data_IF_546881516823
#
_entry.id   IF_546881516823
#
_cell.length_a   1.000
_cell.length_b   1.000
_cell.length_c   1.000
_cell.angle_alpha   90.00
_cell.angle_beta   90.00
_cell.angle_gamma   90.00
#
_symmetry.space_group_name_H-M   'P 1'
#
loop_
_entity.id
_entity.type
_entity.pdbx_description
1 polymer ?
#
# COMPACT_ATOMS: atom_id res chain seq x y z
N UNK A 1 15.64 -58.19 62.25
CA UNK A 1 16.05 -56.66 62.72
C UNK A 1 16.00 -55.62 63.71
N UNK A 2 16.75 -56.09 64.86
CA UNK A 2 16.08 -55.25 65.92
C UNK A 2 15.70 -53.68 66.00
N UNK A 3 14.98 -52.95 66.66
CA UNK A 3 14.85 -51.80 66.58
C UNK A 3 15.52 -50.46 66.73
N UNK A 4 16.58 -51.21 67.52
CA UNK A 4 18.06 -50.78 68.03
C UNK A 4 19.22 -50.83 66.72
N UNK A 5 19.42 -51.67 66.07
CA UNK A 5 20.07 -51.99 64.85
C UNK A 5 19.56 -51.07 63.97
N UNK A 6 17.75 -50.75 63.87
CA UNK A 6 17.27 -49.77 62.60
C UNK A 6 17.60 -48.50 63.40
N UNK A 7 18.04 -48.23 64.19
CA UNK A 7 18.48 -46.67 65.27
C UNK A 7 19.83 -46.62 64.32
N UNK A 8 20.38 -47.36 65.30
CA UNK A 8 22.24 -47.34 64.81
C UNK A 8 22.68 -47.55 63.12
N UNK A 9 22.29 -47.69 62.45
CA UNK A 9 21.78 -47.61 60.52
C UNK A 9 21.32 -46.53 60.21
N UNK A 10 20.39 -46.09 60.77
CA UNK A 10 20.17 -44.22 60.63
C UNK A 10 20.98 -43.62 61.22
N UNK A 11 22.21 -43.46 62.22
CA UNK A 11 22.42 -42.79 63.01
C UNK A 11 23.99 -43.01 61.83
N UNK A 12 24.67 -43.75 61.78
CA UNK A 12 25.74 -44.16 61.08
C UNK A 12 25.63 -43.28 59.20
N UNK A 13 24.46 -43.50 58.86
CA UNK A 13 24.32 -43.41 57.61
C UNK A 13 24.10 -40.93 57.64
N UNK A 14 23.47 -41.23 58.86
CA UNK A 14 23.26 -39.60 58.75
C UNK A 14 25.08 -39.02 59.56
N UNK A 15 25.73 -40.02 60.13
CA UNK A 15 27.40 -39.24 60.28
C UNK A 15 27.80 -39.50 59.07
N UNK A 16 28.08 -40.37 57.86
CA UNK A 16 28.25 -40.32 56.85
C UNK A 16 28.13 -39.35 56.18
N UNK A 17 26.54 -38.81 55.97
CA UNK A 17 26.06 -38.21 54.89
C UNK A 17 26.90 -36.16 55.52
N UNK A 18 26.71 -36.27 56.98
CA UNK A 18 27.27 -35.01 57.32
C UNK A 18 28.80 -34.89 56.75
N UNK A 19 29.79 -36.16 57.28
CA UNK A 19 31.24 -36.45 56.86
C UNK A 19 31.26 -35.99 55.56
N UNK A 20 30.45 -36.48 54.40
CA UNK A 20 30.62 -36.09 52.71
C UNK A 20 30.09 -34.76 52.61
N UNK A 21 29.23 -34.13 53.17
CA UNK A 21 29.03 -32.70 52.84
C UNK A 21 30.06 -31.70 53.41
N UNK A 22 30.93 -32.03 54.43
CA UNK A 22 32.14 -31.26 55.78
C UNK A 22 33.59 -31.74 54.07
N UNK A 23 33.49 -33.08 53.64
CA UNK A 23 34.19 -32.72 52.65
C UNK A 23 34.39 -32.28 51.04
N UNK A 24 32.87 -31.86 50.75
CA UNK A 24 32.11 -31.55 49.65
C UNK A 24 32.65 -29.89 49.67
N UNK A 25 32.29 -29.59 51.43
CA UNK A 25 32.55 -28.12 51.16
C UNK A 25 33.73 -27.71 51.76
N UNK A 26 34.53 -28.63 52.32
CA UNK A 26 36.34 -28.46 52.11
C UNK A 26 36.66 -28.03 51.26
N UNK A 27 36.59 -28.98 50.00
CA UNK A 27 37.07 -28.95 48.49
C UNK A 27 36.69 -27.73 48.22
N UNK A 28 35.27 -27.24 47.99
CA UNK A 28 34.99 -26.21 47.24
C UNK A 28 35.82 -24.91 47.95
N UNK A 29 36.07 -24.75 49.24
CA UNK A 29 36.87 -24.04 50.02
C UNK A 29 38.29 -24.10 49.55
N UNK A 30 38.85 -25.04 49.45
CA UNK A 30 40.25 -25.19 48.69
C UNK A 30 40.18 -24.75 47.22
N UNK A 31 39.35 -24.98 46.14
CA UNK A 31 39.66 -24.78 44.99
C UNK A 31 39.50 -23.25 45.35
N UNK A 32 38.15 -22.41 45.60
CA UNK A 32 37.74 -21.07 45.72
C UNK A 32 39.49 -20.41 45.96
N UNK A 33 40.22 -20.75 46.88
CA UNK A 33 41.28 -20.36 47.28
C UNK A 33 42.19 -20.50 46.27
N UNK A 34 42.66 -21.47 45.70
CA UNK A 34 43.26 -21.63 44.76
C UNK A 34 43.24 -20.71 43.31
N UNK A 35 42.08 -20.82 43.04
CA UNK A 35 41.56 -20.03 42.42
C UNK A 35 41.51 -18.27 42.00
N UNK A 36 41.19 -18.02 43.51
CA UNK A 36 41.52 -16.43 44.09
C UNK A 36 43.34 -16.24 43.82
N UNK A 37 44.44 -16.92 44.05
CA UNK A 37 45.48 -17.00 44.54
C UNK A 37 46.03 -16.72 42.40
N UNK A 38 45.86 -17.89 41.72
CA UNK A 38 46.16 -18.07 40.76
C UNK A 38 46.11 -16.33 39.62
N UNK A 39 44.56 -15.83 40.34
CA UNK A 39 44.13 -14.13 39.40
C UNK A 39 44.63 -12.97 40.57
N UNK A 40 45.70 -13.28 41.62
CA UNK A 40 45.93 -12.58 42.59
C UNK A 40 44.86 -11.36 42.98
N UNK A 41 43.80 -12.31 43.22
CA UNK A 41 42.42 -11.36 43.47
C UNK A 41 43.10 -11.44 45.34
N UNK A 42 42.17 -10.23 45.93
CA UNK A 42 42.34 -9.76 47.35
C UNK A 42 41.95 -11.44 48.30
N UNK A 43 42.22 -12.21 48.62
CA UNK A 43 41.69 -13.06 49.48
C UNK A 43 41.44 -12.61 50.89
N UNK A 44 40.11 -12.59 51.25
CA UNK A 44 39.45 -12.39 52.26
C UNK A 44 38.37 -13.43 52.57
N UNK A 45 37.31 -13.71 53.86
CA UNK A 45 36.79 -14.21 54.10
C UNK A 45 35.40 -14.31 53.39
N UNK A 46 35.41 -12.89 52.70
CA UNK A 46 34.19 -12.73 52.37
C UNK A 46 34.04 -13.19 50.78
N UNK A 47 35.27 -13.28 50.26
CA UNK A 47 35.53 -13.12 48.64
C UNK A 47 35.58 -14.88 48.44
N UNK A 48 36.16 -15.32 49.46
CA UNK A 48 36.38 -16.58 49.45
C UNK A 48 34.71 -17.72 49.68
N UNK A 49 34.14 -17.02 50.79
CA UNK A 49 32.65 -17.18 51.73
C UNK A 49 31.78 -17.19 49.79
N UNK A 50 31.77 -16.47 49.34
CA UNK A 50 31.55 -15.95 47.48
C UNK A 50 31.64 -16.95 46.61
N UNK A 51 32.76 -16.96 46.21
CA UNK A 51 33.79 -18.11 45.64
C UNK A 51 33.23 -19.77 45.72
N UNK A 52 33.22 -19.94 47.00
CA UNK A 52 33.38 -21.79 47.69
C UNK A 52 31.91 -21.64 47.68
N UNK A 53 30.57 -20.68 47.60
CA UNK A 53 29.39 -20.92 47.67
C UNK A 53 28.98 -21.37 49.51
N UNK A 54 29.71 -20.83 50.06
CA UNK A 54 29.85 -21.09 51.64
C UNK A 54 29.35 -20.12 52.27
N UNK A 55 28.52 -20.31 53.22
CA UNK A 55 28.47 -19.51 54.20
C UNK A 55 29.63 -18.76 54.92
N UNK A 56 29.31 -17.51 55.51
CA UNK A 56 30.63 -16.66 55.92
C UNK A 56 30.79 -17.45 57.56
N UNK A 57 29.75 -17.87 58.36
CA UNK A 57 30.11 -18.43 59.68
C UNK A 57 30.45 -19.54 59.59
N UNK A 58 30.33 -20.65 58.24
CA UNK A 58 31.28 -22.06 58.12
C UNK A 58 32.18 -22.00 57.36
N UNK A 59 32.46 -20.59 57.23
CA UNK A 59 34.60 -20.26 57.82
C UNK A 59 34.81 -20.14 58.99
N UNK A 60 34.18 -19.71 59.84
CA UNK A 60 34.62 -19.55 61.39
C UNK A 60 34.24 -20.50 61.64
N UNK A 61 33.53 -21.31 61.48
CA UNK A 61 32.89 -22.35 62.34
C UNK A 61 34.47 -23.67 62.52
N UNK A 62 34.89 -23.85 61.39
CA UNK A 62 36.03 -24.51 61.39
C UNK A 62 37.29 -23.96 61.25
N UNK A 63 38.04 -23.86 62.46
CA UNK A 63 39.42 -22.92 62.54
C UNK A 63 40.45 -23.31 61.91
N UNK A 64 40.75 -24.42 61.25
CA UNK A 64 41.50 -24.97 60.12
C UNK A 64 41.40 -24.06 59.07
N UNK A 65 40.42 -24.12 58.21
CA UNK A 65 39.94 -22.80 57.34
C UNK A 65 40.16 -21.43 57.53
N UNK A 66 39.88 -21.09 58.75
CA UNK A 66 40.16 -19.48 59.10
C UNK A 66 41.81 -19.47 59.32
N UNK A 67 42.27 -20.19 59.86
CA UNK A 67 43.96 -20.11 59.86
C UNK A 67 44.73 -20.20 58.65
N UNK A 68 44.06 -21.07 57.38
CA UNK A 68 44.52 -20.86 56.06
C UNK A 68 43.93 -19.78 55.39
N UNK A 69 43.07 -19.26 55.68
CA UNK A 69 42.72 -17.77 55.04
C UNK A 69 43.61 -16.46 55.60
N UNK A 70 43.52 -16.94 57.26
CA UNK A 70 44.56 -15.73 57.62
C UNK A 70 45.90 -16.15 57.59
N UNK A 71 46.87 -17.23 57.20
CA UNK A 71 47.54 -17.15 56.53
C UNK A 71 48.18 -16.68 55.42
N UNK A 72 47.15 -17.25 54.13
CA UNK A 72 47.15 -16.48 52.92
C UNK A 72 47.44 -14.93 53.01
N UNK A 73 46.24 -14.15 53.53
CA UNK A 73 46.35 -12.73 53.68
C UNK A 73 47.19 -12.14 53.86
N UNK A 74 47.75 -12.96 55.03
CA UNK A 74 49.00 -12.06 55.88
C UNK A 74 50.64 -12.21 54.70
N UNK A 75 50.57 -13.28 54.09
CA UNK A 75 51.45 -13.91 53.36
C UNK A 75 51.03 -12.79 51.83
N UNK A 76 50.39 -12.21 51.22
CA UNK A 76 49.89 -11.78 50.19
C UNK A 76 49.88 -9.96 51.29
N UNK A 77 49.63 -9.62 52.10
CA UNK A 77 50.22 -8.49 52.88
C UNK A 77 51.41 -7.74 53.21
N UNK A 78 52.55 -9.12 53.11
CA UNK A 78 53.98 -8.94 53.85
C UNK A 78 54.64 -8.78 52.25
N UNK A 79 54.18 -9.37 50.76
CA UNK A 79 54.79 -9.07 49.64
C UNK A 79 54.90 -7.50 49.57
N UNK A 80 56.23 -7.22 49.13
CA UNK A 80 55.92 -5.57 48.75
C UNK A 80 54.80 -5.19 47.68
N UNK A 81 54.09 -4.62 47.98
CA UNK A 81 53.16 -3.47 46.77
C UNK A 81 54.11 -3.68 45.74
N UNK A 82 54.09 -4.02 44.40
CA UNK A 82 54.92 -3.24 43.75
C UNK A 82 53.99 -1.68 43.70
N UNK A 83 54.73 -1.02 44.06
CA UNK A 83 54.12 0.53 44.00
C UNK A 83 54.27 0.55 42.15
N UNK A 84 52.76 0.64 41.69
CA UNK A 84 52.38 1.06 40.43
C UNK A 84 53.16 1.76 39.59
N UNK A 85 54.22 1.32 39.23
CA UNK A 85 55.08 2.26 38.25
C UNK A 85 54.12 3.66 37.51
N UNK A 86 54.18 4.85 37.95
CA UNK A 86 53.49 5.68 37.36
C UNK A 86 53.31 5.44 35.81
N UNK A 87 52.66 4.91 35.41
CA UNK A 87 52.72 4.67 33.49
C UNK A 87 52.35 6.43 33.46
N UNK A 88 53.66 6.68 32.67
CA UNK A 88 53.99 7.41 31.83
C UNK A 88 52.69 8.42 31.31
N UNK A 89 52.82 10.22 32.50
CA UNK A 89 51.70 10.45 31.97
C UNK A 89 50.94 10.74 30.60
N UNK A 90 51.98 10.29 29.46
CA UNK A 90 51.14 10.34 28.50
C UNK A 90 50.55 9.38 27.88
N UNK A 91 50.44 7.97 28.90
CA UNK A 91 49.80 7.10 28.78
C UNK A 91 48.30 7.33 29.62
N UNK A 92 47.90 7.58 30.75
CA UNK A 92 47.10 8.24 30.83
C UNK A 92 46.35 9.38 30.79
N UNK A 93 46.79 10.51 29.82
CA UNK A 93 46.61 11.37 28.78
C UNK A 93 45.90 10.62 27.83
N UNK A 94 46.18 9.32 27.01
CA UNK A 94 45.83 8.80 26.15
C UNK A 94 44.47 8.21 26.39
N UNK A 95 44.50 7.32 27.35
CA UNK A 95 43.32 7.08 27.86
C UNK A 95 41.67 8.14 27.95
N UNK A 96 41.98 9.06 28.89
CA UNK A 96 41.49 10.20 29.56
C UNK A 96 40.57 10.67 28.01
N UNK A 97 41.56 11.15 27.28
CA UNK A 97 41.03 11.22 25.84
C UNK A 97 39.94 10.37 24.98
N UNK A 98 40.48 9.00 24.84
CA UNK A 98 39.06 7.71 24.49
C UNK A 98 37.94 7.74 25.01
N UNK A 99 38.30 8.09 26.34
CA UNK A 99 37.24 8.20 27.30
C UNK A 99 36.14 9.75 26.93
N UNK A 100 36.76 10.45 27.39
CA UNK A 100 35.78 11.60 26.80
C UNK A 100 35.46 12.21 25.26
N UNK A 101 36.27 11.03 23.95
CA UNK A 101 35.41 11.29 23.18
C UNK A 101 34.52 9.91 23.22
N UNK A 102 34.43 8.72 23.72
CA UNK A 102 33.56 7.75 24.10
C UNK A 102 32.49 8.41 24.80
N UNK A 103 32.47 9.40 25.52
CA UNK A 103 31.35 10.15 26.74
C UNK A 103 30.67 11.07 25.67
N UNK A 104 31.48 11.61 24.91
CA UNK A 104 30.67 12.21 23.87
C UNK A 104 29.82 11.97 22.98
N UNK A 105 30.45 10.87 22.46
CA UNK A 105 29.62 9.98 21.36
C UNK A 105 28.62 9.59 22.00
N UNK A 106 28.45 8.57 23.35
CA UNK A 106 27.62 8.20 24.05
C UNK A 106 26.23 9.10 24.41
N UNK A 107 26.75 10.41 24.69
CA UNK A 107 25.69 11.51 24.80
C UNK A 107 25.31 12.20 23.59
N UNK A 108 26.03 11.81 22.21
CA UNK A 108 25.48 12.84 21.49
C UNK A 108 24.04 11.08 20.77
N UNK A 109 24.54 9.76 20.96
CA UNK A 109 23.61 8.97 20.70
C UNK A 109 22.66 8.89 21.46
N UNK A 110 22.52 9.38 22.53
CA UNK A 110 21.68 9.41 23.98
C UNK A 110 20.91 10.41 23.52
N UNK A 111 21.43 11.65 23.10
CA UNK A 111 20.79 12.63 22.69
C UNK A 111 19.73 12.63 21.61
N UNK A 112 20.42 11.56 20.29
CA UNK A 112 19.07 11.37 19.06
C UNK A 112 17.93 10.56 19.77
N UNK A 113 18.89 9.45 20.11
CA UNK A 113 17.63 8.30 20.68
C UNK A 113 16.02 9.01 21.91
N UNK A 114 16.43 10.00 22.66
CA UNK A 114 15.55 10.49 23.44
C UNK A 114 14.85 11.50 22.11
N UNK A 115 15.37 11.86 21.21
CA UNK A 115 14.16 12.71 19.85
C UNK A 115 13.70 11.84 19.33
N UNK A 116 14.65 10.75 18.70
CA UNK A 116 13.42 9.51 18.37
C UNK A 116 11.83 9.00 19.19
N UNK A 117 12.67 8.84 20.36
CA UNK A 117 11.43 8.70 21.20
C UNK A 117 10.25 9.33 21.37
N UNK A 118 11.21 11.05 21.33
CA UNK A 118 9.86 11.35 21.79
C UNK A 118 8.94 12.17 20.49
N UNK A 119 9.45 12.09 19.06
CA UNK A 119 9.13 11.77 17.89
C UNK A 119 7.92 10.63 17.79
N UNK A 120 8.57 9.91 18.31
CA UNK A 120 7.78 8.33 18.08
C UNK A 120 6.62 8.47 19.20
N UNK A 121 6.39 8.96 20.43
CA UNK A 121 5.63 9.33 21.07
C UNK A 121 4.51 9.68 20.62
N UNK A 122 4.95 10.71 20.18
CA UNK A 122 4.32 11.88 19.57
C UNK A 122 3.09 11.15 18.13
N UNK A 123 3.57 10.31 17.53
CA UNK A 123 3.11 9.40 16.12
C UNK A 123 2.29 8.55 17.12
N UNK A 124 2.65 7.90 18.46
CA UNK A 124 1.61 7.18 18.95
C UNK A 124 0.30 7.70 19.77
N UNK A 125 0.98 9.01 19.86
CA UNK A 125 -0.41 9.60 20.73
C UNK A 125 -1.81 9.96 19.72
N UNK A 126 -1.12 10.69 18.27
CA UNK A 126 -1.79 10.40 16.75
C UNK A 126 -2.36 9.29 16.78
N UNK A 127 -1.87 8.00 16.75
CA UNK A 127 -2.86 7.09 16.08
C UNK A 127 -3.53 6.75 17.05
N UNK A 128 -3.77 6.82 18.09
CA UNK A 128 -4.60 6.43 19.60
C UNK A 128 -5.64 7.30 19.41
N UNK A 129 -5.73 9.22 18.95
CA UNK A 129 -6.62 9.93 18.63
C UNK A 129 -7.37 8.65 17.07
N UNK A 130 -6.67 9.03 16.55
CA UNK A 130 -7.17 8.41 15.16
C UNK A 130 -7.91 7.02 15.19
N UNK A 131 -7.63 5.79 16.04
CA UNK A 131 -8.17 4.85 16.65
C UNK A 131 -9.62 5.21 17.10
N UNK A 132 -9.48 6.13 18.48
CA UNK A 132 -10.62 6.50 18.53
C UNK A 132 -12.13 7.18 17.85
N UNK A 133 -11.12 7.56 17.15
CA UNK A 133 -12.13 8.17 16.08
C UNK A 133 -12.56 7.28 15.07
N UNK A 134 -12.03 6.40 14.40
CA UNK A 134 -12.48 5.15 13.88
C UNK A 134 -13.71 4.18 14.92
N UNK A 135 -13.45 4.14 16.32
CA UNK A 135 -13.86 3.32 16.85
C UNK A 135 -15.53 4.21 17.18
N UNK A 136 -15.32 5.61 16.97
CA UNK A 136 -16.76 6.39 17.31
C UNK A 136 -17.65 6.05 16.06
N UNK A 137 -16.66 6.47 14.89
CA UNK A 137 -17.07 5.82 13.15
C UNK A 137 -18.07 4.63 12.90
N UNK A 138 -17.23 3.90 13.63
CA UNK A 138 -18.03 2.51 13.21
C UNK A 138 -19.11 2.29 14.13
N UNK A 139 -18.91 2.85 15.26
CA UNK A 139 -20.67 2.44 16.51
C UNK A 139 -21.48 3.37 15.98
N UNK A 140 -21.09 4.38 14.95
CA UNK A 140 -22.70 5.27 14.20
C UNK A 140 -22.93 4.97 13.17
N UNK A 141 -22.02 4.04 12.18
CA UNK A 141 -22.47 3.29 11.26
C UNK A 141 -23.06 2.02 11.54
N UNK A 142 -22.78 1.30 12.82
CA UNK A 142 -23.56 0.23 13.19
C UNK A 142 -24.91 0.44 13.63
N UNK A 143 -25.03 2.15 14.39
CA UNK A 143 -26.43 2.90 14.94
C UNK A 143 -27.53 2.57 13.98
N UNK A 144 -26.69 3.38 12.58
CA UNK A 144 -27.45 3.86 11.51
C UNK A 144 -28.01 2.40 10.37
N UNK A 145 -27.41 1.49 10.60
CA UNK A 145 -27.54 -0.05 10.09
C UNK A 145 -28.88 -0.47 10.65
N UNK A 146 -28.65 -0.57 12.24
CA UNK A 146 -29.63 -0.79 13.30
C UNK A 146 -31.12 0.10 13.01
N UNK A 147 -30.65 1.32 12.97
CA UNK A 147 -31.96 1.77 12.34
C UNK A 147 -32.76 1.57 11.05
N UNK A 148 -31.76 1.40 9.85
CA UNK A 148 -32.37 1.04 8.82
C UNK A 148 -32.96 -0.09 8.68
N UNK A 149 -32.32 -0.82 9.60
CA UNK A 149 -32.78 -2.19 9.26
C UNK A 149 -34.40 -2.47 9.71
N UNK A 150 -33.94 -1.37 11.49
CA UNK A 150 -35.80 -1.83 12.00
C UNK A 150 -36.67 -0.71 11.18
N UNK A 151 -36.25 0.70 10.08
CA UNK A 151 -37.22 1.31 9.33
C UNK A 151 -37.79 0.34 7.88
N UNK A 152 -36.93 -0.87 7.89
CA UNK A 152 -37.27 -1.76 6.70
C UNK A 152 -38.02 -2.41 7.02
N UNK A 153 -38.05 -3.35 8.41
CA UNK A 153 -38.95 -4.28 9.00
C UNK A 153 -39.95 -3.54 9.45
N UNK A 154 -40.28 -2.06 10.05
CA UNK A 154 -41.39 -1.36 9.96
C UNK A 154 -42.14 -1.03 8.64
N UNK A 155 -41.90 -0.76 7.89
CA UNK A 155 -42.06 -0.22 6.32
C UNK A 155 -43.02 -2.00 5.63
N UNK A 156 -42.22 -3.37 6.46
CA UNK A 156 -42.92 -4.14 5.67
C UNK A 156 -43.88 -5.00 6.12
N UNK A 157 -44.25 -4.85 7.82
CA UNK A 157 -45.24 -4.31 8.82
C UNK A 157 -46.21 -3.94 8.37
N UNK A 158 -46.14 -2.22 7.85
CA UNK A 158 -47.17 -1.27 7.86
C UNK A 158 -47.58 -1.57 6.44
N UNK A 159 -46.89 -1.89 5.41
CA UNK A 159 -47.26 -2.25 3.98
C UNK A 159 -48.61 -2.99 3.85
N UNK A 160 -49.69 -2.87 4.10
CA UNK A 160 -50.98 -3.13 4.01
C UNK A 160 -51.29 -2.53 3.05
N UNK A 161 -50.61 -2.91 1.70
CA UNK A 161 -50.54 -1.58 0.62
C UNK A 161 -50.73 -3.27 -0.52
N UNK A 162 -51.31 -3.20 -1.11
CA UNK A 162 -51.29 -4.13 -2.63
C UNK A 162 -50.27 -3.98 -3.04
N UNK A 163 -49.14 -4.69 -3.34
CA UNK A 163 -48.21 -4.74 -4.18
C UNK A 163 -48.82 -4.13 -5.79
N UNK A 164 -48.61 -2.40 -6.07
CA UNK A 164 -48.60 -2.45 -7.51
C UNK A 164 -47.22 -3.10 -8.09
N UNK A 165 -47.84 -4.04 -8.86
CA UNK A 165 -47.10 -5.17 -10.00
C UNK A 165 -45.64 -4.12 -10.10
N UNK A 166 -45.01 -4.40 -9.62
CA UNK A 166 -43.74 -3.95 -10.35
C UNK A 166 -43.44 -4.69 -11.32
N UNK A 167 -43.87 -3.21 -12.71
CA UNK A 167 -43.39 -4.24 -13.72
C UNK A 167 -42.41 -4.95 -14.11
N UNK A 168 -41.97 -6.12 -13.86
CA UNK A 168 -40.71 -6.76 -14.71
C UNK A 168 -40.53 -6.42 -15.83
N UNK A 169 -39.09 -5.04 -15.48
CA UNK A 169 -38.44 -4.89 -16.27
C UNK A 169 -37.75 -6.01 -17.22
N UNK A 170 -38.46 -6.71 -18.42
CA UNK A 170 -37.77 -7.81 -18.78
C UNK A 170 -36.53 -7.12 -19.41
N UNK A 171 -35.30 -7.37 -19.60
CA UNK A 171 -34.14 -6.97 -19.75
C UNK A 171 -34.10 -6.93 -21.48
N UNK A 172 -34.37 -5.84 -22.46
CA UNK A 172 -34.75 -6.03 -23.49
C UNK A 172 -33.17 -6.19 -24.01
N UNK A 173 -32.86 -7.71 -24.67
CA UNK A 173 -32.03 -7.97 -25.44
C UNK A 173 -32.34 -7.25 -27.01
N UNK A 174 -31.04 -6.83 -27.39
CA UNK A 174 -30.86 -6.44 -28.66
C UNK A 174 -30.77 -7.98 -29.96
N UNK A 175 -31.51 -8.00 -30.80
CA UNK A 175 -31.97 -9.61 -31.47
C UNK A 175 -30.48 -9.69 -32.38
N UNK A 176 -30.25 -8.99 -32.94
CA UNK A 176 -29.48 -8.97 -33.88
C UNK A 176 -27.57 -9.03 -33.57
N UNK A 177 -27.01 -10.14 -34.02
CA UNK A 177 -25.59 -10.57 -34.37
C UNK A 177 -24.88 -9.45 -34.77
N UNK A 178 -25.34 -8.68 -35.47
CA UNK A 178 -24.23 -7.79 -36.47
C UNK A 178 -24.21 -6.49 -35.54
N UNK A 179 -25.53 -6.01 -35.03
CA UNK A 179 -25.37 -4.71 -34.51
C UNK A 179 -24.43 -5.07 -33.22
N UNK A 180 -24.62 -6.22 -32.25
CA UNK A 180 -24.14 -6.61 -31.16
C UNK A 180 -22.75 -6.47 -30.99
N UNK A 181 -22.28 -7.22 -31.83
CA UNK A 181 -20.70 -7.28 -32.51
C UNK A 181 -19.95 -5.76 -32.45
N UNK A 182 -20.66 -5.04 -33.85
CA UNK A 182 -20.06 -3.63 -33.55
C UNK A 182 -20.23 -2.95 -32.55
N UNK A 183 -21.13 -2.82 -32.14
CA UNK A 183 -21.60 -2.11 -30.33
C UNK A 183 -20.29 -2.30 -29.59
N UNK A 184 -19.79 -3.64 -29.43
CA UNK A 184 -18.87 -4.28 -28.58
C UNK A 184 -17.69 -4.03 -28.95
N UNK A 185 -17.33 -4.09 -30.48
CA UNK A 185 -15.57 -3.33 -30.91
C UNK A 185 -15.91 -1.62 -30.81
N UNK A 186 -16.51 -1.19 -30.49
CA UNK A 186 -16.95 0.29 -30.15
C UNK A 186 -16.66 0.76 -28.77
N UNK A 187 -16.56 -0.50 -27.58
CA UNK A 187 -17.01 -0.87 -26.26
C UNK A 187 -18.15 -0.10 -25.91
N UNK A 188 -19.57 0.39 -26.68
CA UNK A 188 -20.53 0.70 -26.37
C UNK A 188 -21.42 0.20 -25.50
N UNK A 189 -21.70 0.17 -24.30
CA UNK A 189 -22.61 -0.51 -23.08
C UNK A 189 -24.15 0.11 -23.63
N UNK A 190 -24.70 -0.89 -24.07
CA UNK A 190 -25.83 -0.44 -24.73
C UNK A 190 -26.79 -0.33 -23.45
N UNK A 191 -27.24 0.61 -23.09
CA UNK A 191 -28.65 1.27 -22.29
C UNK A 191 -29.88 1.16 -22.69
N UNK A 192 -30.60 0.66 -21.44
CA UNK A 192 -32.34 0.53 -21.83
C UNK A 192 -33.03 1.46 -23.07
N UNK A 193 -32.47 2.50 -23.10
CA UNK A 193 -32.85 3.72 -24.20
C UNK A 193 -32.56 2.83 -25.71
N UNK A 194 -31.14 3.28 -25.55
CA UNK A 194 -30.66 2.48 -27.06
C UNK A 194 -30.96 1.15 -27.37
N UNK A 195 -31.33 0.01 -26.51
CA UNK A 195 -31.72 -1.27 -26.81
C UNK A 195 -33.17 -0.94 -27.73
N UNK A 196 -34.05 -0.23 -26.70
CA UNK A 196 -35.19 -0.06 -27.11
C UNK A 196 -35.31 0.56 -28.66
N UNK A 197 -34.44 1.52 -28.92
CA UNK A 197 -34.86 2.44 -30.35
C UNK A 197 -33.93 1.64 -31.14
N UNK A 198 -32.94 0.96 -30.77
CA UNK A 198 -31.97 -0.45 -31.76
C UNK A 198 -33.63 -1.11 -32.26
N UNK A 199 -34.76 -1.77 -31.67
CA UNK A 199 -35.50 -2.94 -31.72
C UNK A 199 -36.73 -1.99 -31.90
N UNK A 200 -36.92 -0.84 -32.44
CA UNK A 200 -37.83 -0.13 -32.75
C UNK A 200 -37.42 0.46 -34.46
N UNK A 201 -36.45 0.59 -34.60
CA UNK A 201 -35.91 1.37 -35.75
C UNK A 201 -35.54 0.09 -36.46
N UNK A 202 -35.31 0.52 -38.21
CA UNK A 202 -34.84 -0.56 -39.05
C UNK A 202 -33.63 -0.74 -38.92
N UNK A 203 -32.71 -2.03 -39.80
CA UNK A 203 -31.39 -2.33 -39.28
C UNK A 203 -30.48 -1.14 -40.03
N UNK A 204 -30.55 -1.08 -41.22
CA UNK A 204 -30.21 -0.18 -42.21
C UNK A 204 -29.77 1.18 -41.46
N UNK A 205 -30.95 1.82 -41.00
CA UNK A 205 -30.78 3.06 -40.44
C UNK A 205 -29.68 2.93 -39.04
N UNK A 206 -29.91 2.18 -38.70
CA UNK A 206 -28.82 1.69 -37.35
C UNK A 206 -27.33 1.15 -37.69
N UNK A 207 -27.12 0.84 -38.69
CA UNK A 207 -25.85 0.35 -39.07
C UNK A 207 -25.07 1.96 -39.95
N UNK A 208 -26.13 2.36 -40.45
CA UNK A 208 -25.38 3.81 -40.71
C UNK A 208 -24.84 4.63 -39.90
N UNK A 209 -25.96 5.33 -38.77
CA UNK A 209 -25.74 5.35 -37.69
C UNK A 209 -24.23 5.15 -36.95
N UNK A 210 -23.84 3.53 -36.81
CA UNK A 210 -22.55 3.23 -36.51
C UNK A 210 -21.42 3.68 -37.00
N UNK A 211 -21.92 3.82 -38.32
CA UNK A 211 -20.48 3.78 -39.60
C UNK A 211 -20.46 5.15 -39.35
N UNK A 212 -21.59 6.26 -39.12
CA UNK A 212 -21.23 7.75 -38.50
C UNK A 212 -20.52 8.22 -37.23
N UNK A 213 -20.75 7.01 -36.47
CA UNK A 213 -20.09 7.12 -35.16
C UNK A 213 -18.87 7.06 -35.16
N UNK A 214 -18.19 5.87 -36.26
CA UNK A 214 -16.60 4.94 -36.63
C UNK A 214 -15.99 6.40 -36.90
N UNK A 215 -17.07 7.38 -37.96
CA UNK A 215 -16.34 8.08 -39.25
C UNK A 215 -16.14 9.63 -38.20
N UNK A 216 -17.09 9.68 -37.18
CA UNK A 216 -16.94 11.02 -36.47
C UNK A 216 -15.78 10.53 -34.95
N UNK A 217 -15.57 9.53 -34.68
CA UNK A 217 -14.73 9.02 -33.52
C UNK A 217 -12.93 9.08 -34.51
N UNK A 218 -13.08 8.40 -36.07
CA UNK A 218 -11.74 8.71 -37.01
C UNK A 218 -11.14 10.25 -36.96
N UNK A 219 -12.29 10.95 -37.00
CA UNK A 219 -11.83 12.44 -37.25
C UNK A 219 -11.79 13.55 -36.06
N UNK A 220 -12.51 13.43 -35.13
CA UNK A 220 -13.14 13.87 -33.59
C UNK A 220 -12.88 13.17 -32.52
N UNK A 221 -12.46 13.66 -31.32
CA UNK A 221 -12.61 13.33 -30.48
C UNK A 221 -14.14 13.24 -29.40
N UNK A 222 -14.75 12.01 -29.85
CA UNK A 222 -16.97 12.24 -29.75
C UNK A 222 -16.50 11.74 -27.91
N UNK A 223 -17.22 12.93 -27.08
CA UNK A 223 -16.85 12.55 -25.52
C UNK A 223 -17.94 11.77 -25.17
N UNK A 224 -18.98 11.43 -25.81
CA UNK A 224 -20.05 10.52 -25.13
C UNK A 224 -20.24 9.71 -26.29
N UNK A 225 -19.70 8.09 -27.19
CA UNK A 225 -20.48 7.77 -27.91
C UNK A 225 -21.91 6.72 -27.71
N UNK A 226 -22.19 6.71 -26.90
CA UNK A 226 -23.47 6.22 -26.72
C UNK A 226 -24.74 6.91 -26.90
N UNK A 227 -24.39 8.48 -26.39
CA UNK A 227 -25.07 9.61 -26.51
C UNK A 227 -25.42 9.85 -28.25
N UNK A 228 -24.10 9.84 -28.51
CA UNK A 228 -23.97 10.10 -30.23
C UNK A 228 -24.48 9.38 -31.04
N UNK A 229 -24.68 7.97 -30.51
CA UNK A 229 -25.34 6.73 -31.03
C UNK A 229 -27.21 7.12 -31.41
N UNK A 230 -27.16 7.71 -29.86
CA UNK A 230 -28.56 7.72 -29.70
C UNK A 230 -29.41 8.76 -30.77
N UNK A 231 -28.77 10.58 -30.95
CA UNK A 231 -28.73 11.14 -31.93
C UNK A 231 -29.09 10.67 -33.39
N UNK A 232 -27.56 9.84 -33.49
CA UNK A 232 -27.65 9.92 -34.79
C UNK A 232 -29.01 8.73 -35.38
N UNK A 233 -29.32 7.81 -34.65
CA UNK A 233 -30.27 6.89 -34.87
C UNK A 233 -31.57 7.37 -34.79
N UNK A 234 -31.98 8.75 -33.92
CA UNK A 234 -33.35 9.61 -33.96
C UNK A 234 -33.16 10.28 -35.53
N UNK A 235 -32.34 11.37 -35.73
CA UNK A 235 -32.52 11.80 -36.85
C UNK A 235 -32.09 11.28 -37.94
N UNK A 236 -31.68 9.74 -37.98
CA UNK A 236 -31.40 8.92 -39.48
C UNK A 236 -29.93 9.68 -40.12
N UNK A 237 -29.31 9.80 -39.41
CA UNK A 237 -28.25 10.16 -39.95
C UNK A 237 -27.46 9.13 -40.74
N UNK A 238 -27.20 9.63 -41.70
CA UNK A 238 -26.39 8.58 -43.08
C UNK A 238 -25.44 8.47 -43.05
N UNK A 239 -24.85 7.65 -43.98
CA UNK A 239 -23.47 7.82 -44.37
C UNK A 239 -23.25 9.25 -45.19
N UNK A 240 -22.18 10.07 -44.85
CA UNK A 240 -22.16 11.72 -45.81
C UNK A 240 -22.08 10.57 -47.33
N UNK A 241 -23.19 10.94 -47.78
CA UNK A 241 -22.69 10.44 -49.32
C UNK A 241 -22.03 11.57 -50.60
N UNK A 242 -22.41 12.84 -49.94
CA UNK A 242 -21.88 13.87 -50.27
C UNK A 242 -20.71 13.85 -49.87
N UNK A 243 -19.84 13.21 -49.40
CA UNK A 243 -18.33 13.18 -49.06
C UNK A 243 -17.94 14.05 -50.28
N UNK A 244 -17.36 15.06 -50.48
CA UNK A 244 -16.75 15.92 -51.98
C UNK A 244 -15.38 15.17 -51.89
N UNK A 245 -15.03 13.80 -51.46
CA UNK A 245 -14.06 12.57 -51.45
C UNK A 245 -14.54 11.89 -53.12
N UNK A 246 -15.43 11.89 -53.65
CA UNK A 246 -15.87 11.17 -54.71
C UNK A 246 -15.68 11.96 -55.84
N UNK A 247 -16.07 13.24 -56.22
CA UNK A 247 -15.77 14.21 -56.84
C UNK A 247 -14.22 14.13 -57.41
N UNK A 248 -13.43 13.78 -58.42
CA UNK A 248 -12.04 13.48 -58.71
C UNK A 248 -11.14 15.31 -58.85
N UNK A 249 -11.14 15.54 -57.68
CA UNK A 249 -10.23 16.76 -57.96
C UNK A 249 -9.94 17.69 -58.79
N UNK A 250 -9.46 16.68 -60.17
CA UNK A 250 -9.33 17.24 -61.14
C UNK A 250 -10.56 17.25 -62.50
N UNK A 251 -11.47 16.98 -61.93
CA UNK A 251 -12.95 17.04 -62.78
C UNK A 251 -13.33 18.38 -62.51
N UNK A 252 -13.68 18.84 -61.31
CA UNK A 252 -14.16 19.93 -60.70
C UNK A 252 -12.91 20.95 -61.61
N UNK A 253 -11.65 20.87 -61.10
CA UNK A 253 -10.60 21.75 -61.24
C UNK A 253 -11.20 22.39 -63.06
N UNK A 254 -10.71 21.32 -64.04
CA UNK A 254 -10.81 21.34 -65.09
C UNK A 254 -12.08 21.80 -65.42
N UNK A 255 -13.32 21.75 -64.98
CA UNK A 255 -14.44 21.74 -65.57
C UNK A 255 -14.39 23.59 -64.68
N UNK A 256 -14.31 24.30 -64.42
CA UNK A 256 -13.94 25.56 -63.45
C UNK A 256 -13.22 26.02 -64.57
N UNK A 257 -12.06 25.68 -64.73
CA UNK A 257 -11.55 26.34 -65.62
C UNK A 257 -12.14 26.96 -66.78
N UNK A 258 -12.83 25.90 -67.27
CA UNK A 258 -13.15 26.21 -68.61
C UNK A 258 -14.61 27.04 -68.28
N UNK A 259 -15.08 26.84 -67.34
CA UNK A 259 -16.64 27.20 -67.09
C UNK A 259 -16.34 28.76 -66.83
N UNK A 260 -15.10 29.06 -65.87
CA UNK A 260 -14.47 30.61 -65.97
C UNK A 260 -13.94 31.12 -67.49
N UNK A 261 -13.23 30.20 -68.10
CA UNK A 261 -12.54 31.20 -69.51
C UNK A 261 -13.81 31.68 -70.11
N UNK A 262 -15.14 30.90 -70.62
CA UNK A 262 -16.39 31.27 -71.03
C UNK A 262 -16.82 31.97 -70.00
N UNK A 263 -16.48 32.89 -69.11
CA UNK A 263 -17.22 33.76 -68.35
C UNK A 263 -18.64 33.25 -67.64
N UNK A 264 -18.53 31.62 -67.40
CA UNK A 264 -19.99 31.65 -66.70
C UNK A 264 -20.06 31.45 -65.15
N UNK A 265 -18.86 31.79 -65.09
CA UNK A 265 -18.48 31.55 -63.53
C UNK A 265 -17.21 32.21 -62.76
N UNK A 266 -17.33 33.26 -62.06
CA UNK A 266 -16.49 33.83 -60.88
C UNK A 266 -15.70 33.25 -60.00
N UNK A 267 -16.09 32.75 -59.60
CA UNK A 267 -15.32 32.29 -57.83
C UNK A 267 -16.32 31.07 -57.41
N UNK A 268 -15.72 29.86 -56.83
CA UNK A 268 -16.39 29.41 -56.02
C UNK A 268 -16.42 29.35 -54.67
N UNK A 269 -16.67 28.55 -53.68
CA UNK A 269 -17.07 29.19 -52.12
C UNK A 269 -17.76 27.56 -51.82
N UNK A 270 -16.68 27.17 -50.45
CA UNK A 270 -17.24 25.83 -49.89
C UNK A 270 -18.19 26.34 -48.51
N UNK A 271 -19.13 25.96 -48.43
CA UNK A 271 -20.24 26.54 -46.94
C UNK A 271 -21.17 25.04 -46.56
N UNK A 272 -20.74 24.77 -45.68
CA UNK A 272 -21.49 23.42 -44.66
C UNK A 272 -21.54 22.50 -45.62
N UNK A 273 -19.86 21.80 -46.46
CA UNK A 273 -20.00 21.15 -46.99
C UNK A 273 -20.56 20.59 -48.35
N UNK A 274 -21.09 21.93 -49.20
CA UNK A 274 -21.95 21.93 -50.46
C UNK A 274 -20.82 23.04 -51.02
N UNK A 275 -20.70 23.02 -52.35
CA UNK A 275 -19.39 24.06 -53.01
C UNK A 275 -20.92 24.80 -53.97
N UNK A 276 -20.67 26.04 -53.59
CA UNK A 276 -21.40 26.54 -54.67
C UNK A 276 -20.09 27.90 -55.62
N UNK A 277 -20.50 27.95 -57.01
CA UNK A 277 -20.30 28.66 -57.45
C UNK A 277 -20.71 29.81 -57.88
N UNK A 278 -20.36 30.78 -58.13
CA UNK A 278 -20.70 31.97 -58.13
C UNK A 278 -21.12 32.06 -59.72
N UNK A 279 -22.14 32.77 -60.05
CA UNK A 279 -22.44 33.36 -61.24
C UNK A 279 -21.56 34.78 -61.60
N UNK A 280 -21.65 35.13 -62.44
CA UNK A 280 -21.57 36.78 -62.96
C UNK A 280 -22.73 37.31 -62.27
N UNK A 281 -23.94 37.18 -62.28
CA UNK A 281 -24.66 37.73 -62.17
C UNK A 281 -24.64 37.88 -60.43
N UNK A 282 -23.95 37.15 -59.40
CA UNK A 282 -23.44 36.86 -58.21
C UNK A 282 -24.61 36.02 -57.58
N UNK A 283 -25.40 34.88 -58.33
CA UNK A 283 -25.49 33.87 -57.74
C UNK A 283 -24.82 32.71 -57.14
N UNK A 284 -24.90 32.52 -56.19
CA UNK A 284 -24.52 30.88 -55.65
C UNK A 284 -25.33 29.68 -55.85
N UNK A 285 -24.92 29.14 -56.94
CA UNK A 285 -25.44 27.80 -57.34
C UNK A 285 -24.65 26.31 -56.82
N UNK A 286 -25.20 25.63 -56.51
CA UNK A 286 -24.50 24.14 -55.71
C UNK A 286 -23.90 23.81 -57.10
N UNK A 287 -22.49 23.37 -57.20
CA UNK A 287 -21.82 23.07 -58.54
C UNK A 287 -22.38 21.76 -58.59
N UNK A 288 -23.08 20.71 -58.10
CA UNK A 288 -24.09 19.83 -58.65
C UNK A 288 -25.13 19.53 -59.73
N UNK A 289 -25.61 21.36 -58.79
CA UNK A 289 -26.68 21.71 -60.36
C UNK A 289 -26.07 22.22 -60.91
N UNK A 290 -25.32 23.04 -61.16
CA UNK A 290 -24.26 23.67 -62.33
C UNK A 290 -23.92 22.80 -63.27
N UNK A 291 -23.30 21.44 -62.82
CA UNK A 291 -22.75 20.79 -64.20
C UNK A 291 -23.69 19.97 -64.66
N UNK A 292 -24.87 19.80 -64.47
CA UNK A 292 -26.33 18.73 -65.16
C UNK A 292 -26.70 20.54 -66.26
N UNK A 293 -26.52 22.18 -65.79
CA UNK A 293 -27.25 22.79 -66.64
C UNK A 293 -25.40 23.07 -67.58
N UNK A 294 -24.41 22.89 -67.50
CA UNK A 294 -23.21 23.17 -68.70
C UNK A 294 -21.99 21.53 -68.21
N UNK A 295 -22.94 20.55 -69.13
CA UNK A 295 -22.31 19.24 -68.52
C UNK A 295 -20.68 19.19 -69.46
N UNK A 296 -19.78 19.28 -68.93
CA UNK A 296 -18.33 18.40 -69.77
C UNK A 296 -18.42 17.89 -70.64
N UNK A 297 -18.51 18.88 -72.31
CA UNK A 297 -18.20 17.70 -73.55
C UNK A 297 -16.45 17.54 -73.51
N UNK A 298 -16.31 16.15 -73.40
CA UNK A 298 -15.41 15.24 -73.50
C UNK A 298 -15.31 15.67 -74.75
N UNK A 299 -14.45 16.60 -75.82
CA UNK A 299 -13.44 16.63 -76.55
C UNK A 299 -12.13 15.48 -76.61
#
# INVERSE_FOLDING_TARGET
MSKDELRQTRIDNLKQAQASRKKDSLNRVNQAIKYLEKRNEKINFHTVALQANVSVAYLYKYPEIKQKIAQIRNTQSSMPREELKSTSSKSQTKILTRLKERIQLLESENKQLKRKNEALAGQVYRVHQLQELVERQSSTIQDLEKRLNARKLFNVKSSKVTPLKKKRYQKIVIDDDQIKSELSALNIKANSTLSKLIQRTKKEVVLNAIDCLKEALATTQVKNPAGFLVEAIKNAWNKNEHAWADIEPEIFRRWFEMAKSEGKVVSCRFIEGILYVCTPEGELIPFEEMIHQYPYQMI
#
